data_IF_310013939871
#
_entry.id   IF_310013939871
#
_cell.length_a   1.000
_cell.length_b   1.000
_cell.length_c   1.000
_cell.angle_alpha   90.00
_cell.angle_beta   90.00
_cell.angle_gamma   90.00
#
_symmetry.space_group_name_H-M   'P 1'
#
loop_
_entity.id
_entity.type
_entity.pdbx_description
1 polymer ?
#
# COMPACT_ATOMS: atom_id res chain seq x y z
N UNK A 1 -8.42 -14.29 -6.13
CA UNK A 1 -8.63 -14.46 -7.30
C UNK A 1 -8.52 -16.16 -8.18
N UNK A 2 -7.93 -16.93 -8.15
CA UNK A 2 -7.08 -17.35 -8.19
C UNK A 2 -8.03 -19.01 -7.85
N UNK A 3 -8.28 -19.10 -6.53
CA UNK A 3 -9.67 -19.98 -5.86
C UNK A 3 -10.97 -19.49 -6.46
N UNK A 4 -11.31 -18.37 -6.52
CA UNK A 4 -12.51 -18.44 -7.45
C UNK A 4 -12.61 -18.37 -9.07
N UNK A 5 -11.62 -18.13 -9.51
CA UNK A 5 -11.67 -19.29 -10.85
C UNK A 5 -11.80 -20.49 -11.54
N UNK A 6 -10.80 -20.71 -10.48
CA UNK A 6 -10.86 -22.25 -10.21
C UNK A 6 -12.37 -23.10 -9.70
N UNK A 7 -13.01 -22.42 -9.36
CA UNK A 7 -14.77 -22.53 -8.80
C UNK A 7 -15.50 -22.41 -9.98
N UNK A 8 -15.54 -21.02 -10.68
CA UNK A 8 -16.01 -20.45 -11.86
C UNK A 8 -15.39 -19.88 -12.60
N UNK A 9 -15.28 -21.04 -13.67
CA UNK A 9 -13.91 -21.06 -14.90
C UNK A 9 -14.35 -20.37 -16.01
N UNK A 10 -16.32 -20.18 -16.06
CA UNK A 10 -16.12 -19.51 -16.89
C UNK A 10 -16.84 -17.41 -16.85
N UNK A 11 -15.77 -17.14 -16.05
CA UNK A 11 -15.69 -15.55 -15.06
C UNK A 11 -14.82 -14.93 -15.41
N UNK A 12 -15.02 -13.71 -16.30
CA UNK A 12 -13.76 -13.44 -16.99
C UNK A 12 -13.43 -11.86 -15.81
N UNK A 13 -12.34 -11.83 -15.84
CA UNK A 13 -11.92 -10.79 -15.02
C UNK A 13 -10.94 -9.70 -15.64
N UNK A 14 -11.50 -8.35 -15.31
CA UNK A 14 -10.99 -7.21 -16.51
C UNK A 14 -10.37 -6.49 -15.13
N UNK A 15 -8.76 -6.76 -15.07
CA UNK A 15 -7.95 -5.63 -13.95
C UNK A 15 -7.43 -4.83 -14.82
N UNK A 16 -7.98 -3.66 -13.81
CA UNK A 16 -7.01 -2.16 -14.05
C UNK A 16 -6.06 -1.77 -12.97
N UNK A 17 -5.02 -1.31 -12.73
CA UNK A 17 -4.38 -0.48 -12.36
C UNK A 17 -4.54 1.07 -12.45
N UNK A 18 -4.41 1.90 -11.54
CA UNK A 18 -4.56 3.52 -11.37
C UNK A 18 -4.78 3.65 -9.95
N UNK A 19 -4.60 5.13 -9.93
CA UNK A 19 -4.86 6.29 -8.62
C UNK A 19 -5.96 5.87 -7.96
N UNK A 20 -6.31 5.74 -6.77
CA UNK A 20 -7.39 5.44 -6.04
C UNK A 20 -8.35 6.28 -6.77
N UNK A 21 -8.20 7.35 -6.63
CA UNK A 21 -8.99 8.72 -7.15
C UNK A 21 -9.81 8.04 -8.69
N UNK A 22 -8.83 8.09 -9.58
CA UNK A 22 -9.20 7.41 -11.08
C UNK A 22 -10.63 6.29 -10.66
N UNK A 23 -9.49 4.95 -10.04
CA UNK A 23 -10.48 3.92 -9.85
C UNK A 23 -11.84 4.04 -9.09
N UNK A 24 -12.09 5.02 -8.49
CA UNK A 24 -13.31 5.40 -7.49
C UNK A 24 -13.94 5.79 -8.28
N UNK A 25 -13.19 6.82 -9.36
CA UNK A 25 -14.49 7.51 -10.14
C UNK A 25 -15.16 6.37 -11.67
N UNK A 26 -14.22 5.39 -11.80
CA UNK A 26 -14.34 4.11 -12.75
C UNK A 26 -15.70 3.60 -12.05
N UNK A 27 -15.33 3.16 -10.71
CA UNK A 27 -16.41 2.33 -9.98
C UNK A 27 -17.91 3.07 -9.72
N UNK A 28 -17.65 4.65 -9.43
CA UNK A 28 -19.28 5.17 -10.24
C UNK A 28 -19.37 5.40 -10.73
N UNK A 29 -18.93 5.45 -12.54
CA UNK A 29 -19.50 5.22 -13.77
C UNK A 29 -20.12 3.52 -14.03
N UNK A 30 -19.71 2.72 -12.99
CA UNK A 30 -19.90 1.32 -13.12
C UNK A 30 -19.27 0.38 -14.46
N UNK A 31 -17.33 1.50 -15.06
CA UNK A 31 -16.42 0.69 -15.51
C UNK A 31 -15.81 -0.20 -14.87
N UNK A 32 -15.79 -0.29 -13.60
CA UNK A 32 -15.43 -1.07 -12.59
C UNK A 32 -16.83 -1.65 -11.21
N UNK A 33 -16.48 -2.82 -11.07
CA UNK A 33 -17.17 -3.26 -9.94
C UNK A 33 -17.12 -3.12 -8.83
N UNK A 34 -15.75 -3.73 -8.72
CA UNK A 34 -14.95 -4.13 -7.22
C UNK A 34 -13.50 -3.73 -6.88
N UNK A 35 -13.09 -2.99 -6.38
CA UNK A 35 -12.01 -2.12 -6.21
C UNK A 35 -10.95 -2.98 -5.02
N UNK A 36 -9.90 -3.52 -5.23
CA UNK A 36 -8.83 -3.61 -4.38
C UNK A 36 -7.94 -2.24 -3.76
N UNK A 37 -8.14 -1.31 -2.76
CA UNK A 37 -7.23 -0.88 -2.49
C UNK A 37 -6.68 -0.65 -0.98
N UNK A 38 -5.82 0.58 -0.57
CA UNK A 38 -5.25 0.31 0.68
C UNK A 38 -5.69 1.88 1.10
N UNK A 39 -5.60 1.58 2.78
CA UNK A 39 -5.65 2.94 3.44
C UNK A 39 -5.44 2.68 4.68
N UNK A 40 -4.38 3.93 4.86
CA UNK A 40 -4.29 4.14 6.55
C UNK A 40 -5.10 4.46 7.41
N UNK A 41 -6.46 3.91 7.45
CA UNK A 41 -7.36 4.15 9.00
C UNK A 41 -8.18 3.05 8.69
N UNK A 42 -9.30 3.16 9.42
CA UNK A 42 -10.44 2.00 9.41
C UNK A 42 -11.49 2.64 9.30
N UNK A 43 -11.58 3.98 9.85
CA UNK A 43 -12.70 4.58 9.55
C UNK A 43 -13.28 4.33 7.80
N UNK A 44 -14.91 4.10 8.06
CA UNK A 44 -15.73 3.67 7.05
C UNK A 44 -15.93 4.92 6.08
N UNK A 45 -15.92 4.86 4.21
CA UNK A 45 -16.46 5.94 3.72
C UNK A 45 -17.69 5.50 3.48
N UNK A 46 -18.17 6.19 2.35
CA UNK A 46 -19.67 6.38 1.87
C UNK A 46 -20.02 5.14 1.03
N UNK A 47 -18.71 4.45 0.54
CA UNK A 47 -19.21 3.46 -0.05
C UNK A 47 -19.26 2.10 0.52
N UNK A 48 -19.23 1.14 0.24
CA UNK A 48 -19.61 -0.41 0.72
C UNK A 48 -18.06 -0.63 0.53
N UNK A 49 -17.76 -0.81 1.84
CA UNK A 49 -16.69 -1.86 2.28
C UNK A 49 -16.19 -2.80 2.60
N UNK A 50 -14.99 -3.74 2.90
CA UNK A 50 -14.56 -4.58 3.69
C UNK A 50 -13.12 -4.85 3.64
N UNK A 51 -12.96 -4.65 4.82
CA UNK A 51 -11.92 -4.75 5.38
C UNK A 51 -11.32 -5.94 5.91
N UNK A 52 -10.04 -6.72 4.55
CA UNK A 52 -9.77 -7.59 4.24
C UNK A 52 -8.29 -8.34 5.42
N UNK A 53 -7.82 -7.18 6.05
CA UNK A 53 -7.34 -7.69 7.09
C UNK A 53 -5.98 -6.46 7.35
N UNK A 54 -5.31 -6.68 8.06
CA UNK A 54 -4.04 -5.47 8.75
C UNK A 54 -2.81 -6.47 8.34
N UNK A 55 -2.06 -4.71 7.95
CA UNK A 55 -0.43 -4.79 7.70
C UNK A 55 0.23 -4.50 7.92
N UNK A 56 1.21 -4.31 8.63
CA UNK A 56 2.17 -3.34 8.93
C UNK A 56 2.98 -2.64 8.08
N UNK A 57 2.97 -1.25 8.09
CA UNK A 57 3.87 -0.10 7.40
C UNK A 57 5.18 -0.36 7.78
N UNK A 58 6.05 -0.71 6.92
CA UNK A 58 7.77 -0.50 7.67
C UNK A 58 8.40 -0.13 6.63
N UNK A 59 9.64 0.87 7.02
CA UNK A 59 10.53 0.95 6.39
C UNK A 59 11.27 -0.38 5.32
N UNK A 60 11.48 -0.01 4.15
CA UNK A 60 12.06 -0.89 3.29
C UNK A 60 13.59 -0.68 2.48
N UNK A 61 14.82 -1.16 2.51
CA UNK A 61 16.18 -1.19 2.18
C UNK A 61 16.95 -2.01 1.72
N UNK A 62 17.49 -1.63 1.33
CA UNK A 62 19.25 -2.73 1.16
C UNK A 62 19.94 -2.35 2.91
N UNK A 63 20.82 -3.68 2.48
CA UNK A 63 22.26 -3.79 3.99
C UNK A 63 22.87 -2.06 3.40
N UNK A 64 22.90 -1.80 2.20
CA UNK A 64 23.54 -0.44 2.15
C UNK A 64 22.80 0.45 2.22
N UNK A 65 21.61 1.06 2.11
CA UNK A 65 20.69 2.62 2.52
C UNK A 65 20.16 1.72 4.21
N UNK A 66 20.30 0.92 4.65
CA UNK A 66 19.98 0.84 6.17
C UNK A 66 20.46 2.15 7.07
N UNK A 67 19.68 2.82 7.58
CA UNK A 67 19.99 4.09 8.80
C UNK A 67 20.82 3.22 10.20
N UNK A 68 20.35 2.21 10.17
CA UNK A 68 20.56 1.96 11.95
C UNK A 68 21.00 -0.05 11.37
N UNK A 69 21.77 -0.35 10.34
CA UNK A 69 22.17 -1.71 10.70
C UNK A 69 22.22 -2.51 12.03
N UNK A 70 22.74 -1.64 12.75
CA UNK A 70 22.86 -2.44 13.96
C UNK A 70 21.11 -2.68 15.27
N UNK A 71 19.92 -2.03 14.45
CA UNK A 71 18.60 -2.60 15.21
C UNK A 71 17.86 -2.90 14.54
N UNK A 72 17.02 -3.70 15.19
CA UNK A 72 15.64 -4.38 14.52
C UNK A 72 14.86 -3.70 14.50
N UNK A 73 14.37 -2.42 14.86
CA UNK A 73 14.00 -1.12 14.50
C UNK A 73 14.37 -0.06 14.52
N UNK A 74 13.80 0.90 13.04
CA UNK A 74 14.66 1.95 12.52
C UNK A 74 14.14 3.28 14.13
N UNK A 75 14.74 4.33 14.61
CA UNK A 75 14.88 5.32 15.32
C UNK A 75 14.06 6.31 14.32
N UNK A 76 13.25 7.03 14.73
CA UNK A 76 12.93 8.05 13.34
C UNK A 76 13.96 9.02 13.11
N UNK A 77 14.13 9.33 14.52
CA UNK A 77 15.53 10.26 14.06
C UNK A 77 16.52 9.58 13.14
N UNK A 78 16.79 8.77 12.70
CA UNK A 78 17.86 8.09 12.06
C UNK A 78 17.58 8.42 10.68
N UNK A 79 16.52 8.91 10.13
CA UNK A 79 15.73 9.12 9.03
C UNK A 79 16.24 10.65 8.26
N UNK A 80 16.65 11.11 9.30
CA UNK A 80 17.23 12.69 8.72
C UNK A 80 18.22 12.48 8.12
N UNK A 81 17.65 13.34 6.76
CA UNK A 81 19.06 13.11 5.55
C UNK A 81 18.85 12.32 4.53
N UNK A 82 18.17 11.00 4.89
CA UNK A 82 18.17 9.84 4.45
C UNK A 82 17.23 10.17 3.57
N UNK A 83 17.56 9.79 2.08
CA UNK A 83 16.77 9.46 0.78
C UNK A 83 15.79 8.38 0.91
N UNK A 84 14.40 9.15 0.12
CA UNK A 84 13.33 8.70 0.55
C UNK A 84 12.77 8.43 -0.85
N UNK A 85 12.00 7.04 -1.63
CA UNK A 85 11.32 7.13 -2.98
C UNK A 85 9.88 6.88 -1.88
N UNK A 86 8.91 7.73 -2.09
CA UNK A 86 7.87 7.13 -1.62
C UNK A 86 6.80 7.21 -2.62
N UNK A 87 5.76 6.23 -2.94
CA UNK A 87 4.06 6.17 -3.46
C UNK A 87 3.89 7.18 -3.15
N UNK A 88 3.28 8.16 -4.58
CA UNK A 88 2.29 9.30 -4.30
C UNK A 88 1.10 8.85 -4.02
N UNK A 89 0.78 9.66 -2.74
CA UNK A 89 -0.83 9.24 -2.42
C UNK A 89 -1.49 10.61 -2.48
N UNK A 90 -2.98 10.32 -2.92
CA UNK A 90 -3.74 11.37 -2.95
C UNK A 90 -4.16 10.98 -1.37
N UNK A 91 -4.87 12.62 -0.72
CA UNK A 91 -4.83 12.60 0.52
C UNK A 91 -5.59 11.54 1.27
N UNK A 92 -6.35 10.88 0.78
CA UNK A 92 -7.25 9.48 1.52
C UNK A 92 -6.87 8.17 1.99
N UNK A 93 -6.20 7.94 0.97
CA UNK A 93 -5.51 6.58 0.56
C UNK A 93 -3.94 6.25 1.19
N UNK A 94 -3.30 7.80 1.61
CA UNK A 94 -1.95 8.12 1.87
C UNK A 94 -1.47 7.41 2.87
N UNK A 95 -1.03 6.33 3.26
CA UNK A 95 0.04 6.20 4.59
C UNK A 95 1.39 6.86 4.51
N UNK A 96 2.21 7.29 3.31
CA UNK A 96 3.22 8.32 3.64
C UNK A 96 3.31 9.28 4.06
N UNK A 97 1.58 10.07 4.52
CA UNK A 97 1.74 11.65 4.99
C UNK A 97 1.89 10.88 7.04
N UNK A 98 1.61 9.98 7.27
CA UNK A 98 1.82 9.58 8.56
C UNK A 98 3.51 9.48 9.03
N UNK A 99 4.01 8.87 7.78
CA UNK A 99 5.98 8.56 8.15
C UNK A 99 5.90 10.08 8.03
N UNK A 100 5.37 11.17 7.02
CA UNK A 100 6.00 12.85 6.51
C UNK A 100 5.58 13.40 8.13
N UNK A 101 4.21 13.53 9.11
CA UNK A 101 3.85 13.84 10.01
C UNK A 101 5.13 13.65 11.17
N UNK A 102 5.57 12.20 11.49
CA UNK A 102 6.19 12.15 12.63
C UNK A 102 7.81 11.98 12.25
N UNK A 103 8.35 12.23 11.01
CA UNK A 103 9.54 13.14 10.83
C UNK A 103 9.18 14.52 11.37
N UNK A 104 8.47 15.64 10.68
CA UNK A 104 8.38 16.44 11.01
C UNK A 104 7.81 17.03 13.17
N UNK A 105 7.08 16.03 13.34
CA UNK A 105 6.75 16.00 14.68
C UNK A 105 8.47 15.54 15.92
N UNK A 106 9.02 15.10 15.04
CA UNK A 106 10.45 14.58 15.24
C UNK A 106 11.78 16.01 14.82
N UNK A 107 11.28 17.19 14.33
CA UNK A 107 11.95 17.99 14.28
C UNK A 107 12.65 18.00 13.50
N UNK A 108 12.37 17.44 12.35
CA UNK A 108 13.04 17.52 10.63
C UNK A 108 12.17 17.40 9.26
N UNK A 109 12.65 17.93 8.17
CA UNK A 109 12.13 17.61 6.93
C UNK A 109 12.42 16.39 6.46
N UNK A 110 11.54 15.40 6.10
CA UNK A 110 11.78 14.14 5.44
C UNK A 110 12.33 14.29 3.95
N UNK A 111 13.68 13.96 3.64
CA UNK A 111 14.48 14.27 2.23
C UNK A 111 13.77 13.09 1.31
N UNK A 112 12.31 13.57 0.65
CA UNK A 112 12.01 13.28 -0.39
C UNK A 112 12.57 13.33 -1.93
N UNK A 113 12.96 13.14 -2.26
CA UNK A 113 13.69 12.95 -3.63
C UNK A 113 12.91 12.84 -4.63
N UNK A 114 12.63 11.84 -4.34
CA UNK A 114 11.64 10.77 -5.56
C UNK A 114 10.23 10.31 -5.01
N UNK A 115 8.95 10.25 -5.76
CA UNK A 115 7.91 10.45 -5.94
C UNK A 115 7.49 9.06 -6.78
N UNK A 116 6.99 7.83 -6.71
CA UNK A 116 6.86 7.24 -7.78
C UNK A 116 4.80 6.57 -7.37
N UNK A 117 4.83 6.18 -8.18
CA UNK A 117 3.09 5.95 -8.82
C UNK A 117 2.85 4.47 -8.34
N UNK A 118 3.28 3.66 -8.34
CA UNK A 118 4.01 2.10 -7.93
C UNK A 118 4.68 1.61 -6.93
N UNK A 119 4.45 0.27 -6.44
CA UNK A 119 5.09 -0.28 -5.77
C UNK A 119 6.26 -1.12 -6.33
N UNK A 120 6.52 -1.36 -7.48
CA UNK A 120 7.29 -1.76 -8.41
C UNK A 120 7.85 -0.99 -8.76
N UNK A 121 8.64 0.28 -9.38
CA UNK A 121 8.87 0.94 -9.24
C UNK A 121 9.98 1.82 -7.74
N UNK A 122 9.14 1.81 -6.68
CA UNK A 122 9.26 2.32 -5.64
C UNK A 122 10.65 1.08 -4.95
N UNK A 123 10.04 -0.35 -5.22
CA UNK A 123 11.29 -1.14 -4.69
C UNK A 123 12.35 -1.03 -5.79
N UNK A 124 12.47 -1.02 -7.22
CA UNK A 124 13.43 -1.04 -7.78
C UNK A 124 14.45 0.61 -7.42
N UNK A 125 14.07 1.45 -7.34
CA UNK A 125 14.89 2.49 -6.37
C UNK A 125 15.35 1.98 -5.19
N UNK A 126 14.81 1.79 -4.33
CA UNK A 126 15.69 0.77 -3.43
C UNK A 126 16.59 -0.24 -3.26
N UNK A 127 16.51 -1.35 -4.39
CA UNK A 127 17.56 -2.00 -5.14
C UNK A 127 18.94 -1.37 -5.81
N UNK A 128 18.35 -0.12 -6.51
CA UNK A 128 19.77 0.42 -6.72
C UNK A 128 20.31 1.17 -5.56
N UNK A 129 19.99 1.42 -4.26
CA UNK A 129 20.19 1.83 -3.75
C UNK A 129 20.39 3.54 -3.46
N UNK A 130 19.38 3.92 -4.31
CA UNK A 130 18.82 5.07 -4.13
C UNK A 130 18.47 5.44 -2.86
N UNK A 131 18.17 5.22 -2.26
CA UNK A 131 17.45 5.63 -0.89
C UNK A 131 16.32 4.31 -0.38
N UNK A 132 15.78 5.26 0.55
CA UNK A 132 15.11 3.41 1.34
C UNK A 132 13.39 3.97 0.92
N UNK A 133 12.07 2.90 1.50
CA UNK A 133 10.92 3.45 1.41
C UNK A 133 10.15 3.30 2.65
N UNK A 134 8.64 2.92 2.38
CA UNK A 134 7.76 2.89 3.35
C UNK A 134 6.74 2.49 2.63
N UNK A 135 6.20 1.16 3.15
CA UNK A 135 5.69 0.10 2.17
C UNK A 135 5.14 -0.83 3.30
N UNK A 136 3.93 -1.63 2.56
CA UNK A 136 3.60 -2.41 3.54
C UNK A 136 4.18 -3.95 3.58
N UNK A 137 4.48 -4.67 4.91
CA UNK A 137 5.23 -5.52 5.41
C UNK A 137 5.31 -6.77 4.12
N UNK A 138 4.15 -6.95 3.63
CA UNK A 138 3.79 -7.99 2.90
C UNK A 138 3.81 -7.90 1.13
N UNK A 139 4.66 -6.87 1.46
CA UNK A 139 5.18 -6.42 -0.23
C UNK A 139 6.27 -6.97 -0.29
N UNK A 140 7.32 -6.90 0.99
CA UNK A 140 8.46 -7.73 1.22
C UNK A 140 8.50 -9.11 0.76
N UNK A 141 7.74 -9.63 1.81
CA UNK A 141 7.22 -11.07 1.98
C UNK A 141 6.88 -11.76 0.50
N UNK A 142 5.97 -11.26 -0.57
CA UNK A 142 5.91 -11.71 -2.03
C UNK A 142 6.80 -11.36 -2.97
N UNK A 143 8.31 -11.22 -2.32
CA UNK A 143 9.51 -10.62 -2.96
C UNK A 143 10.98 -11.13 -2.73
N UNK A 144 10.97 -12.54 -2.09
CA UNK A 144 11.80 -13.08 -1.81
C UNK A 144 12.48 -13.16 -2.40
N UNK A 145 14.18 -12.87 -1.81
CA UNK A 145 15.14 -12.63 -3.10
C UNK A 145 15.73 -11.68 -3.81
N UNK A 146 14.61 -10.51 -2.93
CA UNK A 146 14.99 -9.36 -3.58
C UNK A 146 16.46 -8.56 -3.13
N UNK A 147 17.14 -8.59 -2.08
CA UNK A 147 18.13 -7.76 -1.45
C UNK A 147 17.67 -6.64 -0.73
N UNK A 148 16.24 -6.81 -0.68
CA UNK A 148 15.23 -5.53 0.10
C UNK A 148 15.10 -6.60 1.38
N UNK A 149 14.96 -5.62 2.49
CA UNK A 149 14.39 -6.18 3.49
C UNK A 149 13.46 -4.92 4.69
N UNK A 150 12.67 -5.44 5.58
CA UNK A 150 11.63 -4.58 6.12
C UNK A 150 12.37 -4.27 7.55
N UNK A 151 11.92 -3.31 7.73
CA UNK A 151 12.53 -2.47 9.33
C UNK A 151 11.37 -1.54 9.99
N UNK A 152 10.48 -2.33 11.34
CA UNK A 152 9.47 -1.28 12.10
C UNK A 152 9.97 -0.02 12.45
N UNK A 153 9.45 1.31 12.20
CA UNK A 153 9.76 2.43 12.94
C UNK A 153 9.57 2.41 14.34
N UNK A 154 10.66 2.60 14.97
CA UNK A 154 10.27 2.57 16.80
C UNK A 154 9.70 3.18 17.11
N UNK A 155 8.89 2.48 17.94
CA UNK A 155 7.80 2.90 18.70
C UNK A 155 6.83 4.08 18.29
N UNK A 156 6.26 3.29 16.96
CA UNK A 156 5.65 4.11 15.79
C UNK A 156 4.63 2.69 14.68
N UNK A 157 3.62 2.02 15.67
CA UNK A 157 3.54 1.03 15.10
C UNK A 157 2.41 1.89 13.95
N UNK A 158 2.84 1.89 12.83
CA UNK A 158 1.87 2.11 11.60
C UNK A 158 1.50 1.40 10.40
N UNK A 159 0.33 0.96 10.27
CA UNK A 159 -0.60 0.08 9.43
C UNK A 159 -1.22 0.61 8.24
N UNK A 160 -1.51 -0.65 7.25
CA UNK A 160 -2.04 -0.30 6.54
C UNK A 160 -3.37 -1.02 6.16
N UNK A 161 -4.24 -0.83 5.91
CA UNK A 161 -5.87 -2.09 5.72
C UNK A 161 -6.06 -1.93 4.15
N UNK A 162 -6.03 -3.50 3.62
CA UNK A 162 -6.33 -3.26 2.18
C UNK A 162 -7.74 -4.44 2.39
N UNK A 163 -8.48 -3.34 1.74
CA UNK A 163 -9.73 -3.33 1.16
C UNK A 163 -10.20 -3.81 0.41
N UNK A 164 -11.58 -3.84 0.27
CA UNK A 164 -12.62 -4.66 -0.83
C UNK A 164 -13.76 -3.39 -0.94
N UNK A 165 -13.94 -2.57 -1.81
CA UNK A 165 -14.68 -1.68 -2.20
C UNK A 165 -15.27 -1.70 -3.29
N UNK A 166 -16.74 -1.86 -3.39
CA UNK A 166 -17.81 -1.59 -4.28
C UNK A 166 -18.89 -0.75 -4.04
N UNK A 167 -20.00 -0.25 -5.23
CA UNK A 167 -21.18 0.43 -5.27
C UNK A 167 -21.93 -0.28 -5.17
N UNK A 168 -23.35 -0.06 -4.98
CA UNK A 168 -24.58 -0.29 -4.94
C UNK A 168 -24.71 -0.36 -5.93
N UNK A 169 -24.73 -0.35 -7.00
CA UNK A 169 -24.91 -1.14 -9.24
C UNK A 169 -24.91 -2.70 -8.88
N UNK A 170 -23.55 -3.42 -8.12
CA UNK A 170 -23.43 -4.09 -8.29
C UNK A 170 -24.77 -5.08 -8.43
N UNK A 171 -26.13 -4.96 -7.46
CA UNK A 171 -27.10 -5.59 -6.75
C UNK A 171 -27.75 -6.19 -8.48
N UNK A 172 -27.13 -5.90 -9.67
CA UNK A 172 -27.54 -6.57 -11.22
C UNK A 172 -26.58 -7.30 -11.68
N UNK A 173 -25.45 -7.61 -10.91
CA UNK A 173 -24.08 -8.78 -11.26
C UNK A 173 -24.32 -10.05 -10.12
N UNK A 174 -25.00 -10.70 -10.61
CA UNK A 174 -24.72 -11.99 -9.57
C UNK A 174 -23.29 -12.71 -9.67
N UNK A 175 -22.15 -12.67 -10.60
CA UNK A 175 -20.93 -13.26 -10.42
C UNK A 175 -20.35 -12.06 -9.49
N UNK A 176 -20.22 -10.68 -9.52
CA UNK A 176 -19.58 -10.05 -8.66
C UNK A 176 -20.31 -9.93 -7.41
N UNK A 177 -21.97 -10.00 -6.57
CA UNK A 177 -21.93 -10.39 -5.47
C UNK A 177 -21.35 -11.37 -4.96
N UNK A 178 -21.62 -12.36 -6.00
CA UNK A 178 -21.02 -14.03 -5.45
C UNK A 178 -19.84 -13.63 -5.12
N UNK A 179 -18.86 -12.84 -5.79
CA UNK A 179 -17.00 -12.54 -5.84
C UNK A 179 -16.87 -12.07 -4.49
N UNK A 180 -17.82 -10.89 -3.96
CA UNK A 180 -17.72 -10.01 -2.57
C UNK A 180 -17.87 -11.08 -1.64
N UNK A 181 -19.25 -11.94 -1.64
CA UNK A 181 -19.50 -12.61 -0.42
C UNK A 181 -18.60 -13.91 -0.14
N UNK A 182 -17.43 -14.28 -1.08
CA UNK A 182 -16.52 -15.26 -1.03
C UNK A 182 -15.00 -14.87 -0.28
N UNK A 183 -14.90 -13.08 -0.72
CA UNK A 183 -13.51 -12.40 -0.80
C UNK A 183 -13.09 -11.93 0.77
#
# INVERSE_FOLDING_TARGET
>A
LEAYHARYPKVEFYIRLGSPQDLLNDLDRGELHVLFLRRSTQESGSLHERILGEDALELIMTAATDPAPELDAVPIERLRGVPMCLLRSDDLWGYNDYLMKECRRSGFEPNVPCQCYDTPMAMQLVRSGFGISFLPHSIVETHPNSGIYAKPLRGIPAKSYPVLVWSDDVQGAPCVQRFIAES
#
